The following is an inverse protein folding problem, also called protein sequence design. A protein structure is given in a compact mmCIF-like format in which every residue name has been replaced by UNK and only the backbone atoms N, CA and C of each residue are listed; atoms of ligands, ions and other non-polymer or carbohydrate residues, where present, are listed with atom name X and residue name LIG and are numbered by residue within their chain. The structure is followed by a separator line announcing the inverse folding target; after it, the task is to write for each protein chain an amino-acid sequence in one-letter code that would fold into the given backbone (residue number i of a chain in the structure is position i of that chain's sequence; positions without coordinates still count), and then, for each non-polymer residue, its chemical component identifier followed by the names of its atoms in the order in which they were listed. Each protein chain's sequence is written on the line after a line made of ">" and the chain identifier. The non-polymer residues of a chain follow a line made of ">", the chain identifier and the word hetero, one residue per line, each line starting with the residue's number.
data_IF_030894403227
#
_entry.id   IF_030894403227
#
_cell.length_a   1.000
_cell.length_b   1.000
_cell.length_c   1.000
_cell.angle_alpha   90.00
_cell.angle_beta   90.00
_cell.angle_gamma   90.00
#
_symmetry.space_group_name_H-M   'P 1'
#
loop_
_entity.id
_entity.type
_entity.pdbx_description
1 polymer ?
#
# COMPACT_ATOMS: atom_id res chain seq x y z
N UNK A 1 3.71 4.82 -9.89
CA UNK A 1 5.01 5.89 -9.91
C UNK A 1 4.81 6.44 -11.60
N UNK A 2 4.91 7.60 -11.48
CA UNK A 2 5.06 8.52 -13.05
C UNK A 2 6.85 8.59 -13.49
N UNK A 3 6.53 8.39 -14.71
CA UNK A 3 8.02 7.55 -15.20
C UNK A 3 8.52 8.61 -16.29
N UNK A 4 7.53 9.91 -16.64
CA UNK A 4 7.63 10.62 -17.57
C UNK A 4 7.03 10.72 -19.33
N UNK A 5 8.16 11.12 -19.91
CA UNK A 5 7.35 10.46 -21.71
C UNK A 5 8.11 9.12 -22.09
N UNK A 6 8.89 8.46 -21.46
CA UNK A 6 9.36 7.34 -21.85
C UNK A 6 9.03 6.01 -20.89
N UNK A 7 8.57 5.17 -21.42
CA UNK A 7 7.92 3.69 -20.56
C UNK A 7 8.96 3.02 -19.96
N UNK A 8 9.30 2.30 -19.32
CA UNK A 8 9.88 1.51 -18.42
C UNK A 8 9.22 -0.03 -18.13
N UNK A 9 10.33 -0.71 -19.03
CA UNK A 9 9.37 -2.28 -18.59
C UNK A 9 10.53 -2.34 -17.24
N UNK A 10 9.67 -3.27 -16.78
CA UNK A 10 10.07 -3.74 -15.42
C UNK A 10 10.02 -5.30 -15.36
N UNK A 11 11.38 -5.50 -14.78
CA UNK A 11 12.07 -6.57 -15.14
C UNK A 11 11.51 -7.51 -13.42
N UNK A 12 11.09 -6.46 -12.72
CA UNK A 12 10.60 -6.85 -11.14
C UNK A 12 9.26 -6.75 -10.84
N UNK A 13 8.70 -7.56 -11.52
CA UNK A 13 6.98 -7.86 -11.38
C UNK A 13 6.45 -6.56 -11.40
N UNK A 14 6.55 -5.60 -12.32
CA UNK A 14 5.51 -4.10 -12.30
C UNK A 14 4.85 -3.84 -14.01
N UNK A 15 4.17 -3.37 -13.68
CA UNK A 15 3.31 -3.07 -15.20
C UNK A 15 3.83 -1.80 -15.57
N UNK A 16 3.81 -1.33 -16.98
CA UNK A 16 3.99 -0.41 -17.73
C UNK A 16 2.27 0.07 -18.23
N UNK A 17 1.81 1.31 -17.97
CA UNK A 17 0.48 2.24 -18.42
C UNK A 17 1.02 3.39 -18.37
N UNK A 18 -0.24 4.11 -19.62
CA UNK A 18 -0.45 4.83 -19.94
C UNK A 18 -0.95 5.78 -18.43
N UNK A 19 -0.26 7.30 -18.04
CA UNK A 19 -0.73 8.04 -17.15
C UNK A 19 -2.09 8.44 -17.66
N UNK A 20 -2.60 8.89 -16.34
CA UNK A 20 -3.84 9.87 -16.64
C UNK A 20 -3.72 11.39 -17.13
N UNK A 21 -4.02 11.75 -18.22
CA UNK A 21 -3.80 12.95 -18.99
C UNK A 21 -2.66 12.66 -20.30
N UNK A 22 -2.27 11.42 -20.26
CA UNK A 22 -1.49 11.16 -21.67
C UNK A 22 -2.45 11.63 -23.17
N UNK A 23 -2.15 12.39 -23.49
CA UNK A 23 -2.61 12.58 -25.37
C UNK A 23 -1.92 11.81 -26.53
N UNK A 24 -2.17 11.69 -27.67
CA UNK A 24 -1.14 11.22 -28.62
C UNK A 24 -0.54 11.82 -29.04
N UNK A 25 0.08 12.96 -28.76
CA UNK A 25 0.88 13.64 -28.96
C UNK A 25 2.26 14.07 -28.07
N UNK A 26 1.96 13.83 -27.06
CA UNK A 26 2.73 13.80 -25.19
C UNK A 26 1.95 12.67 -24.49
N UNK A 27 2.85 11.25 -24.86
CA UNK A 27 2.09 10.23 -23.84
C UNK A 27 3.06 10.32 -22.86
N UNK A 28 2.33 9.74 -21.73
CA UNK A 28 3.04 9.81 -20.60
C UNK A 28 2.37 8.35 -19.79
N UNK A 29 4.00 7.69 -18.91
CA UNK A 29 3.91 6.50 -18.86
C UNK A 29 3.84 6.81 -16.87
N UNK A 30 3.44 5.67 -16.59
CA UNK A 30 3.53 5.33 -15.02
C UNK A 30 3.77 3.84 -15.01
N UNK A 31 4.71 3.56 -13.76
CA UNK A 31 4.55 2.01 -13.51
C UNK A 31 3.70 1.85 -12.18
N UNK A 32 3.15 0.81 -12.40
CA UNK A 32 1.23 -0.08 -11.53
C UNK A 32 2.14 -1.31 -10.99
N UNK A 33 2.18 -1.23 -9.69
CA UNK A 33 2.04 -2.22 -9.24
C UNK A 33 0.94 -2.83 -8.22
N UNK A 34 0.51 -4.14 -8.40
CA UNK A 34 -0.79 -4.42 -7.80
C UNK A 34 -0.63 -5.11 -6.49
N UNK A 35 -1.24 -4.63 -5.42
CA UNK A 35 -1.46 -5.64 -4.30
C UNK A 35 -2.99 -6.10 -4.12
N UNK A 36 -2.78 -7.16 -4.28
CA UNK A 36 -4.24 -7.80 -4.45
C UNK A 36 -5.00 -7.77 -3.23
N UNK A 37 -4.57 -7.43 -1.81
CA UNK A 37 -5.31 -7.90 -0.66
C UNK A 37 -4.58 -6.46 0.29
N UNK A 38 -4.76 -5.51 0.47
CA UNK A 38 -4.75 -4.38 0.85
C UNK A 38 -6.22 -4.24 2.24
N UNK A 39 -6.74 -3.11 2.06
CA UNK A 39 -8.45 -2.82 2.68
C UNK A 39 -9.01 -4.42 2.73
N UNK A 40 -8.93 -5.08 1.91
CA UNK A 40 -9.99 -6.14 2.31
C UNK A 40 -9.55 -7.08 3.50
N UNK A 41 -8.55 -6.87 3.95
CA UNK A 41 -7.68 -7.82 5.21
C UNK A 41 -8.19 -7.46 6.65
N UNK A 42 -8.93 -5.61 6.41
CA UNK A 42 -9.63 -5.01 7.25
C UNK A 42 -10.99 -5.75 7.33
N UNK A 43 -11.72 -6.03 6.12
CA UNK A 43 -13.27 -6.38 6.12
C UNK A 43 -12.91 -7.96 6.43
N UNK A 44 -12.37 -8.97 6.09
CA UNK A 44 -11.74 -10.10 6.47
C UNK A 44 -11.86 -10.23 7.95
N UNK A 45 -11.26 -9.04 9.04
CA UNK A 45 -11.01 -9.13 10.45
C UNK A 45 -12.50 -8.63 10.92
N UNK A 46 -13.30 -7.87 9.89
CA UNK A 46 -14.80 -7.57 10.83
C UNK A 46 -15.70 -8.65 10.38
N UNK A 47 -16.00 -8.82 8.88
CA UNK A 47 -16.92 -10.17 8.87
C UNK A 47 -16.72 -11.23 9.06
N UNK A 48 -15.45 -11.88 8.60
CA UNK A 48 -15.03 -13.67 8.99
C UNK A 48 -15.03 -13.94 10.10
N UNK A 49 -14.14 -13.20 10.83
CA UNK A 49 -12.92 -13.28 12.25
C UNK A 49 -13.58 -12.59 13.43
N UNK A 50 -14.70 -11.85 13.31
CA UNK A 50 -15.71 -10.80 13.55
C UNK A 50 -14.68 -10.21 14.97
N UNK A 51 -13.48 -10.14 14.89
CA UNK A 51 -12.57 -9.40 15.79
C UNK A 51 -12.98 -7.70 16.06
N UNK A 52 -13.27 -7.38 14.95
CA UNK A 52 -13.92 -5.91 15.13
C UNK A 52 -14.79 -5.61 15.02
N UNK A 53 -15.28 -4.71 15.23
CA UNK A 53 -16.84 -4.05 14.74
C UNK A 53 -17.12 -3.14 13.37
N UNK A 54 -16.09 -2.47 13.06
CA UNK A 54 -15.58 -1.50 12.02
C UNK A 54 -14.62 -1.42 11.66
N UNK A 55 -14.66 -0.89 10.66
CA UNK A 55 -12.52 -0.46 10.38
C UNK A 55 -12.16 0.73 10.77
N UNK A 56 -12.81 1.75 11.50
CA UNK A 56 -12.23 2.64 12.24
C UNK A 56 -12.00 2.29 13.59
N UNK A 57 -12.48 1.38 14.18
CA UNK A 57 -12.11 0.64 15.25
C UNK A 57 -10.38 0.14 15.52
N UNK A 58 -9.70 -0.22 14.26
CA UNK A 58 -8.93 -1.04 14.11
C UNK A 58 -7.60 -0.67 14.61
N UNK A 59 -7.92 1.35 14.30
CA UNK A 59 -6.69 2.14 14.83
C UNK A 59 -6.53 1.88 16.59
N UNK A 60 -7.79 2.14 17.29
CA UNK A 60 -7.86 1.47 18.96
C UNK A 60 -7.16 0.41 18.99
N UNK A 61 -7.50 -0.44 18.60
CA UNK A 61 -6.52 -1.42 18.81
C UNK A 61 -5.44 -2.08 18.34
N UNK A 62 -4.74 -1.26 17.75
CA UNK A 62 -3.49 -1.81 17.28
C UNK A 62 -2.64 0.06 18.25
N UNK A 63 -3.28 0.65 18.48
CA UNK A 63 -2.46 1.64 19.66
C UNK A 63 -2.83 0.91 21.11
N UNK A 64 -3.35 -0.02 21.14
CA UNK A 64 -3.26 -0.43 22.49
C UNK A 64 -2.01 -1.27 23.18
N UNK A 65 -1.58 -1.62 21.99
CA UNK A 65 -0.24 -2.44 22.06
C UNK A 65 1.07 -1.96 21.37
N UNK A 66 2.48 -1.88 22.35
CA UNK A 66 3.63 -1.67 21.52
C UNK A 66 3.98 -1.57 20.10
N UNK A 67 3.98 -3.27 19.83
CA UNK A 67 4.28 -3.75 18.84
C UNK A 67 3.26 -4.81 18.26
N UNK A 68 3.53 -5.78 16.79
CA UNK A 68 3.05 -6.97 17.07
C UNK A 68 3.50 -8.22 18.06
N UNK A 69 4.23 -8.12 19.07
CA UNK A 69 4.61 -9.18 19.31
C UNK A 69 5.31 -10.68 18.47
N UNK A 70 5.81 -9.43 17.37
CA UNK A 70 6.69 -10.77 16.35
C UNK A 70 5.59 -11.24 15.69
N UNK A 71 4.25 -10.83 15.78
CA UNK A 71 3.04 -11.82 14.51
C UNK A 71 3.37 -10.71 13.27
N UNK A 72 3.05 -11.69 11.93
CA UNK A 72 3.22 -11.22 10.68
C UNK A 72 2.01 -11.96 10.20
N UNK A 73 1.39 -11.20 8.95
CA UNK A 73 0.11 -11.26 8.67
C UNK A 73 0.62 -11.49 6.87
N UNK A 74 0.74 -12.32 6.06
CA UNK A 74 0.60 -12.37 4.90
C UNK A 74 -0.60 -12.67 4.19
N UNK A 75 -1.61 -11.58 3.76
CA UNK A 75 -2.86 -11.75 3.40
C UNK A 75 -3.46 -12.06 1.81
N UNK A 76 -2.67 -13.17 1.69
CA UNK A 76 -2.12 -13.34 0.16
C UNK A 76 -3.82 -14.48 -0.53
N UNK A 77 -4.97 -13.64 -0.03
CA UNK A 77 -6.14 -14.72 0.18
C UNK A 77 -6.45 -14.98 -1.37
N UNK A 78 -5.90 -14.69 -2.10
CA UNK A 78 -5.91 -14.77 -3.51
C UNK A 78 -4.76 -15.23 -4.42
N UNK A 79 -3.78 -14.86 -3.77
CA UNK A 79 -2.30 -15.08 -4.20
C UNK A 79 -1.57 -13.78 -3.44
N UNK A 80 -0.11 -13.87 -4.11
CA UNK A 80 0.41 -12.60 -4.06
C UNK A 80 0.30 -11.93 -5.22
N UNK A 81 0.20 -10.72 -5.70
CA UNK A 81 0.18 -9.67 -6.64
C UNK A 81 1.83 -9.61 -6.60
N UNK A 82 2.12 -7.95 -7.23
CA UNK A 82 3.47 -7.81 -7.31
C UNK A 82 4.46 -7.46 -5.99
N UNK A 83 5.42 -7.64 -6.22
CA UNK A 83 6.26 -8.07 -6.89
C UNK A 83 6.38 -9.65 -7.41
N UNK A 84 5.45 -10.61 -6.33
CA UNK A 84 5.81 -11.58 -6.35
C UNK A 84 5.30 -12.81 -7.54
N UNK A 85 3.27 -12.28 -7.62
CA UNK A 85 3.12 -13.15 -8.91
C UNK A 85 2.79 -14.37 -8.50
N UNK A 86 2.24 -14.69 -6.94
CA UNK A 86 2.07 -16.35 -7.29
C UNK A 86 0.59 -16.37 -6.52
N UNK A 87 -0.28 -16.83 -7.61
CA UNK A 87 -1.54 -17.03 -7.86
C UNK A 87 -2.12 -18.12 -6.79
N UNK A 88 -0.58 -18.89 -6.04
CA UNK A 88 -1.27 -19.97 -5.23
C UNK A 88 -0.39 -19.59 -3.92
N UNK A 89 -0.06 -18.69 -3.78
CA UNK A 89 0.42 -18.54 -2.03
C UNK A 89 -0.87 -18.14 -1.32
N UNK A 90 -1.04 -18.31 -0.30
CA UNK A 90 -2.24 -18.04 0.74
C UNK A 90 -1.94 -17.48 1.86
N UNK A 91 -3.25 -17.23 2.89
CA UNK A 91 -3.12 -15.97 3.62
C UNK A 91 -2.30 -16.96 5.05
N UNK A 92 -0.88 -16.44 5.41
CA UNK A 92 -0.37 -17.12 6.39
C UNK A 92 -0.20 -16.06 7.62
N UNK A 93 0.11 -16.66 8.31
CA UNK A 93 0.42 -16.02 9.97
C UNK A 93 1.45 -16.82 10.61
N UNK A 94 2.46 -16.08 10.95
CA UNK A 94 3.65 -16.38 11.34
C UNK A 94 3.42 -15.76 13.20
N UNK A 95 4.61 -16.25 13.46
CA UNK A 95 5.24 -15.84 15.33
C UNK A 95 4.42 -15.28 16.09
N UNK A 96 3.33 -16.21 16.11
CA UNK A 96 2.31 -16.90 16.97
C UNK A 96 3.10 -17.39 18.50
N UNK A 97 2.82 -17.03 19.37
CA UNK A 97 2.73 -17.32 21.00
C UNK A 97 1.83 -17.29 22.00
N UNK A 98 1.60 -17.76 22.90
CA UNK A 98 0.68 -17.97 24.13
C UNK A 98 0.31 -16.83 24.46
N UNK A 99 1.05 -15.79 24.20
CA UNK A 99 1.14 -14.23 24.55
C UNK A 99 0.27 -13.56 23.65
N UNK A 100 -0.02 -14.00 22.50
CA UNK A 100 -0.38 -12.97 21.24
C UNK A 100 -1.58 -13.09 21.62
N UNK A 101 -1.88 -11.89 21.43
CA UNK A 101 -3.44 -10.73 22.05
C UNK A 101 -4.13 -10.66 20.72
N UNK A 102 -5.35 -10.14 20.75
CA UNK A 102 -6.53 -9.94 19.56
C UNK A 102 -6.03 -8.77 18.94
N UNK A 103 -5.16 -7.64 20.10
CA UNK A 103 -4.49 -6.19 19.47
C UNK A 103 -3.50 -7.14 18.76
N UNK A 104 -2.68 -7.59 18.99
CA UNK A 104 -1.33 -7.41 18.12
C UNK A 104 -1.36 -8.01 16.81
N UNK A 105 -2.76 -9.20 16.57
CA UNK A 105 -3.57 -9.80 15.59
C UNK A 105 -3.75 -8.47 14.34
N UNK A 106 -4.45 -7.59 15.40
CA UNK A 106 -5.07 -7.08 14.31
C UNK A 106 -4.31 -5.79 13.85
N UNK A 107 -2.99 -5.26 15.00
CA UNK A 107 -2.02 -4.75 14.37
C UNK A 107 -1.35 -5.31 13.21
N UNK A 108 -0.77 -6.09 13.31
CA UNK A 108 0.05 -7.08 12.25
C UNK A 108 -1.05 -7.20 11.05
N UNK A 109 -2.33 -7.24 11.02
CA UNK A 109 -3.18 -7.04 9.73
C UNK A 109 -2.69 -5.65 9.14
N UNK A 110 -3.04 -4.56 10.00
CA UNK A 110 -2.84 -3.21 9.40
C UNK A 110 -1.35 -3.23 8.90
N UNK A 111 -0.69 -3.49 9.48
CA UNK A 111 0.86 -3.49 9.24
C UNK A 111 0.86 -4.07 8.08
N UNK A 112 0.49 -5.11 7.77
CA UNK A 112 0.51 -6.20 6.31
C UNK A 112 0.82 -5.33 4.95
N UNK A 113 -0.16 -4.17 5.46
CA UNK A 113 -0.70 -3.23 4.07
C UNK A 113 0.41 -2.45 3.84
N UNK A 114 0.91 -1.95 4.86
CA UNK A 114 2.52 -0.67 4.63
C UNK A 114 3.28 -1.37 4.47
N UNK A 115 3.54 -3.17 4.79
CA UNK A 115 4.86 -3.92 4.22
C UNK A 115 4.57 -4.05 2.69
N UNK A 116 3.11 -4.30 2.37
CA UNK A 116 3.19 -4.78 0.65
C UNK A 116 3.43 -3.69 -0.15
N UNK A 117 2.78 -2.65 0.60
CA UNK A 117 3.23 -1.61 -0.18
C UNK A 117 4.60 -1.13 -0.75
N UNK A 118 4.98 -0.95 0.42
CA UNK A 118 6.83 -0.77 0.36
C UNK A 118 7.43 -1.94 -0.48
N UNK A 119 7.33 -2.69 -0.41
CA UNK A 119 7.50 -4.29 -1.41
C UNK A 119 7.27 -3.35 -2.97
N UNK A 120 6.49 -2.96 -3.27
CA UNK A 120 5.99 -2.47 -4.50
C UNK A 120 6.91 -1.17 -4.70
N UNK A 121 6.88 -0.12 -3.65
CA UNK A 121 7.54 0.83 -3.92
C UNK A 121 9.16 0.22 -4.29
N UNK A 122 9.94 -0.46 -3.45
CA UNK A 122 11.29 -0.72 -3.76
C UNK A 122 11.27 -1.49 -5.35
N UNK A 123 10.20 -2.15 -5.59
CA UNK A 123 10.21 -2.49 -7.08
C UNK A 123 10.09 -1.53 -7.82
N UNK A 124 9.69 -0.32 -7.75
CA UNK A 124 9.25 0.48 -8.65
C UNK A 124 10.47 1.50 -8.16
N UNK A 125 11.49 1.75 -7.35
CA UNK A 125 12.58 2.43 -7.00
C UNK A 125 13.36 1.86 -7.86
N UNK A 126 14.03 0.40 -7.86
CA UNK A 126 14.65 -0.59 -8.67
C UNK A 126 14.65 -0.60 -10.36
N UNK A 127 13.17 -0.12 -10.71
CA UNK A 127 13.21 -0.34 -12.31
C UNK A 127 13.37 0.84 -12.84
N UNK A 128 12.85 2.33 -11.90
CA UNK A 128 13.03 3.25 -12.41
C UNK A 128 13.92 4.01 -12.37
N UNK A 129 15.00 3.24 -11.22
CA UNK A 129 16.17 4.23 -11.07
C UNK A 129 16.06 5.56 -10.42
N UNK A 130 14.58 5.84 -9.63
CA UNK A 130 14.26 7.08 -9.22
C UNK A 130 13.86 6.61 -7.29
N UNK A 131 14.56 7.35 -6.51
CA UNK A 131 14.45 7.29 -4.95
C UNK A 131 12.72 8.22 -5.03
N UNK A 132 12.06 7.40 -4.07
CA UNK A 132 10.73 8.60 -4.03
C UNK A 132 11.24 9.51 -3.03
N UNK A 133 10.55 10.72 -3.55
CA UNK A 133 10.78 11.55 -2.16
C UNK A 133 9.48 11.60 -1.73
N UNK A 134 8.27 11.09 -1.78
CA UNK A 134 6.78 10.80 -1.08
C UNK A 134 6.11 10.43 -1.65
N UNK A 135 5.11 9.42 -0.79
CA UNK A 135 4.38 8.76 -1.01
C UNK A 135 2.72 9.68 -0.87
N UNK A 136 2.07 10.13 -1.81
CA UNK A 136 1.20 10.24 -1.74
C UNK A 136 -0.07 9.12 -2.05
N UNK A 137 -1.40 9.07 -0.92
CA UNK A 137 -1.86 8.24 -0.50
C UNK A 137 -3.42 8.68 -0.49
N UNK A 138 -4.26 7.71 -0.98
CA UNK A 138 -5.91 7.50 -0.87
C UNK A 138 -6.28 6.77 -0.92
N UNK A 139 -8.01 7.32 -1.14
CA UNK A 139 -8.81 5.40 -0.32
C UNK A 139 -9.21 5.74 0.73
N UNK A 140 -10.29 4.45 1.26
CA UNK A 140 -11.00 4.45 2.34
C UNK A 140 -10.02 4.00 3.37
N UNK A 141 -8.52 3.17 3.00
CA UNK A 141 -7.73 2.88 4.06
C UNK A 141 -6.67 3.85 4.40
N UNK A 142 -6.38 5.06 3.44
CA UNK A 142 -5.68 6.20 3.74
C UNK A 142 -6.41 7.04 5.25
N UNK A 143 -7.84 7.33 5.43
CA UNK A 143 -8.55 7.47 6.60
C UNK A 143 -7.97 7.04 8.53
N UNK A 144 -6.89 5.93 8.05
CA UNK A 144 -6.56 4.95 9.46
C UNK A 144 -5.16 5.79 9.74
N UNK A 145 -4.97 6.92 10.90
CA UNK A 145 -3.69 7.78 10.66
C UNK A 145 -2.74 6.60 11.13
N UNK A 146 -3.12 5.40 11.74
CA UNK A 146 -1.84 4.78 12.62
C UNK A 146 -1.31 3.93 11.33
N UNK A 147 -2.35 3.33 10.29
CA UNK A 147 -1.45 2.41 9.05
C UNK A 147 -0.88 3.95 8.34
N UNK A 148 -1.31 5.07 8.09
CA UNK A 148 -0.56 6.29 7.59
C UNK A 148 1.02 6.27 8.49
N UNK A 149 1.15 6.49 9.45
CA UNK A 149 2.02 6.74 10.15
C UNK A 149 3.00 6.14 9.83
N UNK A 150 2.64 4.18 10.28
CA UNK A 150 2.98 3.20 9.81
C UNK A 150 3.81 3.03 8.60
N UNK A 151 2.74 3.69 7.41
CA UNK A 151 3.60 3.63 6.47
C UNK A 151 4.87 4.48 5.88
N UNK A 152 4.91 5.24 6.21
CA UNK A 152 5.62 6.34 6.50
C UNK A 152 6.98 6.05 7.07
N UNK A 153 7.20 5.39 8.42
CA UNK A 153 8.27 4.42 9.40
C UNK A 153 8.71 3.63 8.58
N UNK A 154 7.90 2.81 8.05
CA UNK A 154 8.45 1.45 6.90
C UNK A 154 8.69 1.96 5.40
N UNK A 155 8.31 2.96 4.59
CA UNK A 155 8.97 3.34 3.50
C UNK A 155 10.40 4.22 3.70
N UNK A 156 10.26 5.09 4.67
CA UNK A 156 11.08 6.06 5.20
C UNK A 156 10.97 7.34 4.80
N UNK A 157 10.08 7.75 4.13
CA UNK A 157 9.58 8.51 3.21
C UNK A 157 8.26 9.30 3.41
N UNK A 158 7.72 10.54 3.48
CA UNK A 158 6.52 11.10 4.10
C UNK A 158 5.94 10.59 3.27
N UNK A 159 4.51 10.56 3.87
CA UNK A 159 3.35 10.40 3.19
C UNK A 159 2.18 11.56 3.45
N UNK A 160 1.72 11.68 2.26
CA UNK A 160 0.67 12.80 1.94
C UNK A 160 -0.84 12.67 1.75
N UNK A 161 -1.21 12.59 2.50
CA UNK A 161 -2.61 12.11 2.28
C UNK A 161 -3.71 13.80 1.67
N UNK A 162 -4.33 13.79 1.07
CA UNK A 162 -5.14 15.13 0.28
C UNK A 162 -6.51 14.95 1.30
N UNK A 163 -7.09 16.44 1.51
CA UNK A 163 -8.34 16.48 2.33
C UNK A 163 -9.42 15.59 1.27
N UNK A 164 -9.48 15.71 0.58
CA UNK A 164 -10.22 14.67 -0.28
C UNK A 164 -9.85 13.37 -0.72
N UNK A 165 -9.88 12.21 -0.09
CA UNK A 165 -9.58 11.40 -0.58
C UNK A 165 -10.34 10.05 -1.50
N UNK A 166 -11.01 10.40 -1.83
CA UNK A 166 -12.17 10.02 -2.79
C UNK A 166 -11.33 10.15 -4.43
N UNK A 167 -10.15 9.76 -4.79
CA UNK A 167 -9.00 10.40 -5.83
C UNK A 167 -9.46 10.27 -6.83
N UNK A 168 -9.96 9.03 -7.18
CA UNK A 168 -10.24 8.09 -8.35
C UNK A 168 -11.82 8.87 -9.05
N UNK A 169 -12.73 9.17 -7.97
CA UNK A 169 -14.03 9.99 -8.49
C UNK A 169 -13.65 11.60 -8.89
N UNK A 170 -12.59 11.76 -7.75
CA UNK A 170 -12.26 13.12 -8.31
C UNK A 170 -11.23 13.76 -9.67
N UNK A 171 -10.48 12.37 -9.91
CA UNK A 171 -10.09 12.34 -11.31
C UNK A 171 -10.88 12.46 -12.56
N UNK A 172 -11.79 11.51 -12.68
CA UNK A 172 -12.72 11.56 -13.38
C UNK A 172 -13.85 12.72 -13.93
N UNK A 173 -14.01 13.49 -12.64
CA UNK A 173 -14.67 14.94 -12.43
C UNK A 173 -13.56 15.81 -13.49
N UNK A 174 -12.29 15.88 -12.90
CA UNK A 174 -11.54 16.35 -13.48
C UNK A 174 -11.51 16.96 -15.00
N UNK A 175 -11.12 15.10 -15.39
CA UNK A 175 -10.92 14.93 -17.11
C UNK A 175 -12.56 15.57 -17.35
N UNK A 176 -13.21 15.13 -17.09
CA UNK A 176 -14.81 15.78 -17.52
C UNK A 176 -14.69 17.08 -17.40
N UNK A 177 -14.60 18.25 -16.41
CA UNK A 177 -14.72 19.03 -16.41
C UNK A 177 -13.37 20.07 -17.40
N UNK A 178 -12.45 19.26 -17.83
CA UNK A 178 -11.38 19.99 -18.58
C UNK A 178 -12.07 19.91 -19.81
N UNK A 179 -12.32 18.67 -20.31
CA UNK A 179 -13.11 17.80 -21.77
C UNK A 179 -14.52 18.93 -22.03
N UNK A 180 -15.00 19.52 -21.09
CA UNK A 180 -16.06 20.81 -21.16
C UNK A 180 -16.19 21.95 -21.10
N UNK A 181 -14.76 22.16 -20.87
CA UNK A 181 -14.08 23.75 -20.73
C UNK A 181 -14.06 24.38 -19.26
N UNK A 182 -14.88 23.55 -18.48
CA UNK A 182 -14.90 23.78 -16.75
C UNK A 182 -13.67 24.42 -16.40
N UNK A 183 -12.71 23.72 -16.43
CA UNK A 183 -11.21 23.65 -16.13
C UNK A 183 -10.53 24.20 -17.23
N UNK A 184 -9.70 25.71 -17.35
CA UNK A 184 -8.85 25.43 -18.36
C UNK A 184 -8.16 24.76 -18.63
N UNK A 185 -7.10 24.04 -17.71
CA UNK A 185 -6.14 23.54 -17.94
C UNK A 185 -5.90 22.78 -16.51
N UNK A 186 -4.50 22.26 -16.53
CA UNK A 186 -4.46 21.25 -15.48
C UNK A 186 -3.76 22.43 -14.34
N UNK A 187 -2.95 23.28 -14.52
CA UNK A 187 -2.83 24.33 -13.67
C UNK A 187 -4.13 24.96 -12.85
N UNK A 188 -4.74 25.10 -13.17
CA UNK A 188 -6.23 25.50 -12.80
C UNK A 188 -7.12 24.49 -11.58
N UNK A 189 -6.66 23.13 -12.11
CA UNK A 189 -6.93 21.62 -11.58
C UNK A 189 -6.27 21.77 -10.16
N UNK A 190 -4.85 22.07 -10.32
CA UNK A 190 -3.94 21.78 -8.95
C UNK A 190 -4.08 22.82 -8.30
N UNK A 191 -5.04 23.80 -8.28
CA UNK A 191 -5.38 24.90 -7.12
C UNK A 191 -5.84 24.45 -6.38
N UNK A 192 -7.01 23.01 -6.58
CA UNK A 192 -8.14 22.54 -5.71
C UNK A 192 -7.49 21.84 -4.74
N UNK A 193 -6.35 21.23 -5.21
CA UNK A 193 -5.77 20.70 -4.30
C UNK A 193 -5.61 21.15 -3.00
N UNK A 194 -5.92 20.28 -1.83
CA UNK A 194 -5.60 20.61 -0.06
C UNK A 194 -4.79 19.42 0.09
N UNK A 195 -3.73 19.15 1.23
CA UNK A 195 -3.63 18.98 2.13
C UNK A 195 -4.51 18.80 3.14
N UNK A 196 -4.69 17.51 3.38
CA UNK A 196 -5.23 16.96 4.49
C UNK A 196 -4.61 16.44 5.29
N UNK A 197 -3.70 15.87 5.69
CA UNK A 197 -2.18 15.57 6.66
C UNK A 197 -1.31 14.91 5.56
N UNK A 198 -0.15 14.70 6.55
CA UNK A 198 1.30 14.84 6.34
C UNK A 198 1.75 13.56 7.41
N UNK A 199 2.72 13.00 7.08
CA UNK A 199 3.10 12.08 8.29
C UNK A 199 4.32 11.60 7.94
N UNK A 200 5.61 12.25 8.60
CA UNK A 200 6.92 12.03 8.67
C UNK A 200 7.03 10.76 9.56
N UNK A 201 7.87 10.01 8.97
CA UNK A 201 9.09 8.72 9.33
C UNK A 201 9.79 9.07 10.75
N UNK A 202 9.38 8.43 11.45
CA UNK A 202 9.73 8.31 13.06
C UNK A 202 10.74 7.10 13.43
N UNK A 203 10.72 6.85 12.74
CA UNK A 203 11.11 4.94 13.04
C UNK A 203 12.79 5.18 12.53
N UNK A 204 13.89 4.65 13.50
CA UNK A 204 15.36 4.04 13.07
C UNK A 204 15.38 3.34 12.17
N UNK A 205 16.01 3.63 10.95
CA UNK A 205 16.56 2.97 9.90
C UNK A 205 16.91 1.10 10.11
N UNK A 206 17.40 0.94 11.80
CA UNK A 206 17.99 -0.29 12.28
C UNK A 206 16.69 -0.87 12.37
N UNK A 207 15.60 -0.72 13.25
CA UNK A 207 14.35 -1.26 13.62
C UNK A 207 13.65 -1.75 12.36
N UNK A 208 13.36 -0.31 11.45
CA UNK A 208 12.88 -0.30 9.75
C UNK A 208 13.51 -1.89 9.02
N UNK A 209 14.52 -1.82 9.16
CA UNK A 209 15.28 -2.89 8.61
C UNK A 209 15.05 -4.33 9.49
N UNK A 210 14.87 -4.59 10.36
CA UNK A 210 14.88 -5.72 11.59
C UNK A 210 13.44 -6.04 10.74
N UNK A 211 12.30 -4.97 10.73
CA UNK A 211 10.84 -5.69 10.31
C UNK A 211 10.64 -6.21 9.31
N UNK A 212 11.22 -5.24 8.48
CA UNK A 212 11.58 -5.46 6.75
C UNK A 212 11.79 -6.66 6.84
N UNK A 213 13.21 -6.60 7.14
CA UNK A 213 13.64 -8.52 7.27
C UNK A 213 12.80 -9.77 7.50
N UNK A 214 12.27 -9.31 8.71
CA UNK A 214 10.99 -10.34 9.00
C UNK A 214 9.72 -10.45 8.32
N UNK A 215 9.26 -9.51 7.77
CA UNK A 215 8.01 -9.32 6.67
C UNK A 215 8.39 -10.32 5.60
N UNK A 216 9.67 -9.89 4.75
CA UNK A 216 10.59 -11.46 4.33
C UNK A 216 10.44 -12.83 4.43
N UNK A 217 10.69 -12.97 5.58
CA UNK A 217 10.92 -14.16 6.30
C UNK A 217 9.23 -15.06 6.15
N UNK A 218 7.65 -14.29 6.72
CA UNK A 218 6.96 -13.88 6.61
C UNK A 218 6.14 -14.35 5.03
N UNK A 219 6.44 -13.37 4.39
CA UNK A 219 6.29 -13.64 2.94
C UNK A 219 6.85 -15.09 1.96
N UNK A 220 8.42 -15.57 2.60
CA UNK A 220 8.64 -16.17 2.19
C UNK A 220 7.84 -17.85 2.75
N UNK A 221 7.24 -17.92 3.60
CA UNK A 221 6.71 -18.99 3.97
C UNK A 221 5.27 -19.36 3.68
N UNK A 222 4.41 -17.97 2.95
CA UNK A 222 3.31 -18.04 2.09
C UNK A 222 4.04 -18.81 0.76
N UNK A 223 4.89 -18.59 0.71
CA UNK A 223 5.93 -18.74 -0.70
C UNK A 223 5.65 -20.29 -0.85
N UNK A 224 6.57 -20.75 0.07
CA UNK A 224 7.08 -22.08 0.61
C UNK A 224 5.56 -23.11 0.93
N UNK A 225 4.73 -22.70 0.97
CA UNK A 225 3.17 -23.02 1.26
C UNK A 225 2.89 -23.13 -0.12
N UNK A 226 2.73 -22.36 -1.11
CA UNK A 226 2.48 -22.24 -2.52
C UNK A 226 2.93 -23.44 -3.40
N UNK A 227 4.52 -23.71 -2.94
CA UNK A 227 5.31 -24.81 -3.67
C UNK A 227 4.35 -26.36 -3.75
N UNK A 228 4.12 -26.74 -2.57
CA UNK A 228 3.23 -27.92 -1.76
C UNK A 228 2.22 -27.57 -2.85
N UNK A 229 1.34 -26.79 -2.76
CA UNK A 229 0.19 -26.29 -3.48
C UNK A 229 0.22 -26.62 -5.41
N UNK A 230 1.31 -26.72 -5.79
CA UNK A 230 1.17 -26.69 -7.25
C UNK A 230 1.43 -28.41 -7.71
N UNK A 231 1.68 -28.98 -6.63
CA UNK A 231 2.40 -30.36 -7.02
C UNK A 231 0.37 -31.48 -6.80
#
# INVERSE_FOLDING_TARGET
>A
MNTGNNPIYSDNGLLTTLAAGSTKDKPEYALEGSVFVAGAVVQWLRDELRMIKDAASTKEYAMKVENTAGVYIVPAFSGLGAPYWNPYARGTVVGLTRGTKKEHFIRAALESIAYQADDVIRAMEKSADIKLSGLKVDGGASANEFLMQFQSDITGESVIRPSCIETTALGAAYLAGLATGYWKDKDEIKKNWRLGAEYDAHMSSDERRKLLKNWKHAVNSALFWAEAAEK
#
